data_IF_745057717099
#
_entry.id   IF_745057717099
#
_cell.length_a   1.000
_cell.length_b   1.000
_cell.length_c   1.000
_cell.angle_alpha   90.00
_cell.angle_beta   90.00
_cell.angle_gamma   90.00
#
_symmetry.space_group_name_H-M   'P 1'
#
loop_
_entity.id
_entity.type
_entity.pdbx_description
1 polymer ?
#
# COMPACT_ATOMS: atom_id res chain seq x y z
N UNK A 1 8.88 5.15 -18.33
CA UNK A 1 7.09 5.71 -18.46
C UNK A 1 6.47 4.61 -17.07
N UNK A 2 7.32 3.52 -16.96
CA UNK A 2 6.57 2.98 -15.83
C UNK A 2 6.53 3.65 -14.56
N UNK A 3 8.13 4.45 -13.85
CA UNK A 3 8.03 5.22 -12.77
C UNK A 3 6.70 6.32 -12.65
N UNK A 4 6.28 7.12 -13.25
CA UNK A 4 4.95 8.16 -13.43
C UNK A 4 3.71 6.95 -13.17
N UNK A 5 4.03 5.97 -13.42
CA UNK A 5 2.29 5.29 -12.49
C UNK A 5 2.31 4.38 -11.39
N UNK A 6 3.73 4.63 -11.09
CA UNK A 6 3.47 3.47 -9.60
C UNK A 6 2.40 4.22 -8.34
N UNK A 7 2.05 5.66 -8.15
CA UNK A 7 1.15 5.90 -7.21
C UNK A 7 -0.15 5.68 -8.03
N UNK A 8 -0.26 5.56 -9.05
CA UNK A 8 -2.17 5.18 -9.65
C UNK A 8 -2.57 4.19 -9.74
N UNK A 9 -1.54 3.13 -9.61
CA UNK A 9 -1.64 2.00 -9.45
C UNK A 9 -1.46 1.32 -7.87
N UNK A 10 -0.82 1.70 -7.35
CA UNK A 10 -0.96 1.50 -5.95
C UNK A 10 -2.31 2.17 -5.38
N UNK A 11 -2.58 3.03 -5.88
CA UNK A 11 -4.47 3.93 -5.48
C UNK A 11 -5.13 2.84 -6.00
N UNK A 12 -5.20 2.50 -7.50
CA UNK A 12 -6.61 1.54 -7.97
C UNK A 12 -6.21 0.15 -7.28
N UNK A 13 -5.10 -0.76 -6.53
CA UNK A 13 -5.14 -1.80 -5.79
C UNK A 13 -5.68 -1.64 -4.48
N UNK A 14 -5.35 -0.14 -4.07
CA UNK A 14 -5.76 -0.01 -2.44
C UNK A 14 -7.45 0.16 -2.64
N UNK A 15 -7.57 0.55 -3.66
CA UNK A 15 -9.09 1.28 -3.72
C UNK A 15 -9.74 -0.25 -3.93
N UNK A 16 -9.46 -1.46 -4.75
CA UNK A 16 -10.51 -2.64 -4.89
C UNK A 16 -10.64 -2.97 -3.26
N UNK A 17 -9.14 -3.35 -2.65
CA UNK A 17 -8.79 -3.88 -1.38
C UNK A 17 -10.07 -3.48 -0.12
N UNK A 18 -10.17 -1.72 0.24
CA UNK A 18 -10.76 -0.79 0.71
C UNK A 18 -12.65 -1.09 0.40
N UNK A 19 -12.63 -1.33 -0.47
CA UNK A 19 -14.07 -1.91 -1.39
C UNK A 19 -14.26 -3.22 -0.92
N UNK A 20 -13.85 -4.15 -1.36
CA UNK A 20 -13.73 -5.85 -0.82
C UNK A 20 -14.00 -5.40 0.86
N UNK A 21 -12.46 -4.76 1.51
CA UNK A 21 -13.21 -5.00 3.18
C UNK A 21 -14.62 -3.65 3.37
N UNK A 22 -15.17 -3.05 2.91
CA UNK A 22 -16.11 -2.13 3.49
C UNK A 22 -17.43 -2.97 3.28
N UNK A 23 -17.19 -3.48 2.09
CA UNK A 23 -18.62 -4.56 1.27
C UNK A 23 -18.39 -6.00 2.22
N UNK A 24 -17.47 -6.23 2.83
CA UNK A 24 -17.45 -7.72 3.33
C UNK A 24 -18.24 -7.76 4.85
N UNK A 25 -17.61 -6.13 5.76
CA UNK A 25 -17.93 -5.87 7.08
C UNK A 25 -19.65 -5.48 6.76
N UNK A 26 -20.32 -5.26 5.73
CA UNK A 26 -22.07 -4.94 5.59
C UNK A 26 -21.92 -6.35 5.41
N UNK A 27 -21.80 -7.27 5.19
CA UNK A 27 -21.97 -8.96 5.31
C UNK A 27 -21.75 -9.39 6.58
N UNK A 28 -21.27 -9.19 7.67
CA UNK A 28 -21.15 -9.06 8.65
C UNK A 28 -19.41 -10.24 8.68
N UNK A 29 -19.01 -9.97 8.01
CA UNK A 29 -17.28 -10.37 7.95
C UNK A 29 -16.18 -9.39 7.67
N UNK A 30 -15.70 -10.12 9.41
CA UNK A 30 -14.53 -8.87 9.13
C UNK A 30 -13.24 -8.89 8.15
N UNK A 31 -13.06 -8.13 7.72
CA UNK A 31 -11.81 -8.28 6.75
C UNK A 31 -11.34 -6.25 7.00
N UNK A 32 -11.60 -5.48 8.61
CA UNK A 32 -10.70 -4.87 8.79
C UNK A 32 -9.29 -5.15 8.76
N UNK A 33 -8.40 -5.90 8.40
CA UNK A 33 -7.36 -5.98 8.39
C UNK A 33 -6.79 -6.19 6.90
N UNK A 34 -7.53 -6.09 5.75
CA UNK A 34 -7.75 -6.46 4.62
C UNK A 34 -7.73 -4.09 4.43
N UNK A 35 -8.50 -3.90 4.97
CA UNK A 35 -8.86 -2.77 4.54
C UNK A 35 -7.29 -1.84 5.51
N UNK A 36 -7.12 -2.37 6.01
CA UNK A 36 -5.43 -1.51 6.83
C UNK A 36 -4.44 -1.73 5.74
N UNK A 37 -4.49 -2.86 5.26
CA UNK A 37 -3.02 -3.21 4.29
C UNK A 37 -3.38 -2.62 3.07
N UNK A 38 -4.21 -2.34 2.65
CA UNK A 38 -4.78 -1.55 1.35
C UNK A 38 -4.56 -0.33 1.79
N UNK A 39 -5.22 0.33 2.59
CA UNK A 39 -4.84 1.73 2.23
C UNK A 39 -3.32 2.04 3.00
N UNK A 40 -2.38 1.09 3.54
CA UNK A 40 -0.97 1.40 3.94
C UNK A 40 -0.24 1.06 2.60
N UNK A 41 -0.60 0.23 1.97
CA UNK A 41 0.11 -0.07 0.39
C UNK A 41 -0.24 0.94 -0.46
N UNK A 42 -1.67 1.60 -0.16
CA UNK A 42 -1.42 3.22 -0.85
C UNK A 42 -0.64 4.51 -0.35
N UNK A 43 -0.67 4.50 1.11
CA UNK A 43 0.83 5.37 1.53
C UNK A 43 1.71 5.26 0.85
N UNK A 44 2.63 3.83 1.05
CA UNK A 44 3.71 3.35 0.60
C UNK A 44 4.12 3.50 -1.29
N UNK A 45 3.00 3.40 -1.82
CA UNK A 45 3.23 3.39 -3.40
C UNK A 45 3.06 4.96 -3.72
N UNK A 46 2.16 6.01 -3.10
CA UNK A 46 2.33 7.25 -3.28
C UNK A 46 3.56 7.86 -3.10
N UNK A 47 3.98 7.28 -1.61
CA UNK A 47 5.22 7.61 -1.16
C UNK A 47 6.62 7.41 -2.52
N UNK A 48 6.65 6.21 -2.42
CA UNK A 48 7.58 5.66 -3.25
C UNK A 48 7.57 6.46 -5.00
N UNK A 49 6.59 6.68 -5.22
CA UNK A 49 5.83 7.23 -6.24
C UNK A 49 6.53 8.51 -6.45
N UNK A 50 6.26 9.48 -5.64
CA UNK A 50 6.66 10.82 -5.29
C UNK A 50 8.31 11.02 -4.98
N UNK A 51 9.12 10.15 -4.62
CA UNK A 51 10.46 9.98 -5.16
C UNK A 51 11.25 9.64 -6.28
N UNK A 52 10.69 8.52 -7.00
CA UNK A 52 11.09 8.15 -8.36
C UNK A 52 10.78 9.23 -9.17
N UNK A 53 9.86 10.08 -8.84
CA UNK A 53 9.37 11.32 -10.15
C UNK A 53 10.23 12.22 -9.77
N UNK A 54 10.55 12.13 -9.26
CA UNK A 54 12.10 13.47 -8.48
C UNK A 54 12.88 13.93 -9.75
N UNK A 55 13.31 14.91 -10.02
CA UNK A 55 14.80 14.55 -11.32
C UNK A 55 16.27 14.25 -10.99
N UNK A 56 16.27 13.78 -9.71
CA UNK A 56 17.21 13.25 -8.56
C UNK A 56 16.87 12.27 -7.91
N UNK A 57 16.44 11.16 -8.37
CA UNK A 57 15.58 10.22 -6.77
C UNK A 57 16.70 9.68 -6.32
N UNK A 58 16.13 9.51 -4.65
CA UNK A 58 16.98 9.25 -3.87
C UNK A 58 16.75 7.18 -3.66
N UNK A 59 17.95 6.69 -4.66
CA UNK A 59 16.92 4.95 -4.39
C UNK A 59 17.30 4.55 -3.33
N UNK A 60 18.21 4.91 -2.32
CA UNK A 60 18.41 4.88 -0.81
C UNK A 60 17.07 4.37 0.02
N UNK A 61 16.72 5.55 0.24
CA UNK A 61 14.66 6.29 0.38
C UNK A 61 13.98 5.49 -0.17
N UNK A 62 13.84 4.51 -1.64
CA UNK A 62 12.66 3.91 -2.20
C UNK A 62 13.05 2.51 -1.24
N UNK A 63 13.93 2.28 -1.50
CA UNK A 63 14.17 0.51 -1.12
C UNK A 63 14.27 0.80 0.45
N UNK A 64 14.44 1.87 1.71
CA UNK A 64 14.12 1.82 3.13
C UNK A 64 12.79 1.77 3.04
N UNK A 65 11.67 2.71 2.45
CA UNK A 65 10.28 2.65 1.91
C UNK A 65 10.00 1.10 2.01
N UNK A 66 9.89 0.43 0.76
CA UNK A 66 9.79 -0.64 0.18
C UNK A 66 10.29 -1.90 1.68
N UNK A 67 11.47 -1.45 2.12
CA UNK A 67 11.69 -2.83 3.56
C UNK A 67 11.16 -2.44 4.62
N UNK A 68 10.28 -1.10 4.53
CA UNK A 68 9.87 -0.78 6.50
C UNK A 68 8.10 -1.08 5.70
N UNK A 69 7.62 -0.90 4.45
CA UNK A 69 6.22 -1.19 4.25
C UNK A 69 5.86 -2.70 4.32
N UNK A 70 7.23 -3.61 3.77
CA UNK A 70 6.97 -5.35 3.89
C UNK A 70 7.09 -5.63 5.06
N UNK A 71 8.01 -5.25 6.02
CA UNK A 71 8.10 -5.63 7.29
C UNK A 71 7.00 -5.58 8.33
N UNK A 72 6.00 -4.28 7.84
CA UNK A 72 4.91 -3.63 8.57
C UNK A 72 3.45 -4.69 7.74
N UNK A 73 3.93 -5.20 6.99
CA UNK A 73 2.86 -5.72 6.21
C UNK A 73 2.67 -7.48 6.98
N UNK A 74 4.05 -7.67 7.08
CA UNK A 74 4.69 -8.98 7.31
C UNK A 74 4.04 -8.63 8.83
N UNK A 75 3.95 -7.73 9.59
CA UNK A 75 3.92 -7.53 11.42
C UNK A 75 1.99 -7.45 11.48
N UNK A 76 1.79 -6.85 10.84
CA UNK A 76 -0.05 -6.84 10.51
C UNK A 76 -0.84 -8.07 10.38
N UNK A 77 -0.04 -8.86 9.48
CA UNK A 77 -0.84 -10.04 8.77
C UNK A 77 -0.15 -11.52 10.40
N UNK A 78 1.24 -11.10 10.67
CA UNK A 78 1.28 -11.92 11.74
C UNK A 78 0.15 -11.58 13.23
N UNK A 79 -0.36 -9.98 13.38
CA UNK A 79 -1.16 -9.97 14.15
C UNK A 79 -2.81 -9.88 13.94
N UNK A 80 -3.04 -10.38 12.64
CA UNK A 80 -4.01 -11.03 12.45
C UNK A 80 -4.32 -11.94 12.41
N UNK A 81 -3.43 -12.89 12.23
CA UNK A 81 -3.35 -14.59 12.16
C UNK A 81 -3.56 -15.15 13.54
#
# INVERSE_FOLDING_TARGET
>A
MIKKYLGIVGFLLALIGLTISVLYEFYGTDMEPLGEISFFVWITTMTISSEINKEKPKKWWVYTISILSLAAIIAMLFVYS
#
